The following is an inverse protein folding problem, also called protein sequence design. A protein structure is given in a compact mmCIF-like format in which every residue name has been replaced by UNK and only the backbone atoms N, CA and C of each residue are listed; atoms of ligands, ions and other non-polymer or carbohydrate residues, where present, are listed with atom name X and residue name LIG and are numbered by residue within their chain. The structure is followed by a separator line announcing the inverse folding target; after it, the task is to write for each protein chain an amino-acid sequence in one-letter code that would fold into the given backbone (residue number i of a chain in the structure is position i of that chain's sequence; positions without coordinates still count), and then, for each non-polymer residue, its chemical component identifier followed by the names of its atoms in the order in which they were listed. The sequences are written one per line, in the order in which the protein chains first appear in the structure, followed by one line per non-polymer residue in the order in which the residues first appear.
data_IF_994639591065
#
_entry.id   IF_994639591065
#
_cell.length_a   1.000
_cell.length_b   1.000
_cell.length_c   1.000
_cell.angle_alpha   90.00
_cell.angle_beta   90.00
_cell.angle_gamma   90.00
#
_symmetry.space_group_name_H-M   'P 1'
#
loop_
_entity.id
_entity.type
_entity.pdbx_description
1 polymer ?
#
# COMPACT_ATOMS: atom_id res chain seq x y z
N UNK A 1 -37.06 16.06 -30.40
CA UNK A 1 -35.80 16.05 -31.03
C UNK A 1 -34.35 17.14 -29.91
N UNK A 2 -35.28 18.01 -29.32
CA UNK A 2 -34.30 18.83 -28.35
C UNK A 2 -34.23 17.97 -26.78
N UNK A 3 -35.04 17.23 -26.50
CA UNK A 3 -34.69 16.34 -25.19
C UNK A 3 -33.51 15.28 -25.13
N UNK A 4 -33.23 14.71 -26.24
CA UNK A 4 -32.56 13.95 -26.40
C UNK A 4 -30.98 14.85 -26.26
N UNK A 5 -30.81 15.72 -27.17
CA UNK A 5 -29.70 16.44 -27.18
C UNK A 5 -29.45 17.13 -25.59
N UNK A 6 -30.24 17.38 -25.08
CA UNK A 6 -30.47 17.76 -23.30
C UNK A 6 -29.71 16.53 -22.22
N UNK A 7 -30.20 15.10 -22.99
CA UNK A 7 -29.85 13.65 -21.84
C UNK A 7 -28.28 13.39 -22.54
N UNK A 8 -27.92 14.05 -23.82
CA UNK A 8 -26.73 13.45 -23.93
C UNK A 8 -25.51 14.35 -23.42
N UNK A 9 -25.87 15.32 -23.18
CA UNK A 9 -25.09 16.37 -22.41
C UNK A 9 -24.74 16.24 -21.37
N UNK A 10 -25.46 15.25 -20.06
CA UNK A 10 -24.87 15.20 -18.75
C UNK A 10 -23.43 14.80 -18.56
N UNK A 11 -22.56 15.17 -18.47
CA UNK A 11 -21.49 15.13 -18.48
C UNK A 11 -21.61 14.67 -17.00
N UNK A 12 -21.56 13.17 -16.97
CA UNK A 12 -21.62 12.82 -15.27
C UNK A 12 -19.85 13.01 -14.83
N UNK A 13 -19.79 14.11 -14.20
CA UNK A 13 -19.12 14.15 -13.57
C UNK A 13 -18.61 13.38 -11.96
N UNK A 14 -17.67 12.74 -12.41
CA UNK A 14 -16.88 11.97 -10.43
C UNK A 14 -16.04 12.92 -10.11
N UNK A 15 -16.37 13.52 -8.84
CA UNK A 15 -15.74 14.42 -7.90
C UNK A 15 -14.71 13.26 -7.21
N UNK A 16 -13.60 13.27 -7.71
CA UNK A 16 -12.73 12.42 -6.28
C UNK A 16 -12.92 12.52 -5.37
N UNK A 17 -13.46 14.18 -4.99
CA UNK A 17 -12.93 14.68 -3.57
C UNK A 17 -11.72 15.26 -3.25
N UNK A 18 -10.89 15.81 -2.47
CA UNK A 18 -9.89 16.39 -1.89
C UNK A 18 -9.03 15.24 -1.92
N UNK A 19 -7.44 14.54 -2.50
CA UNK A 19 -6.67 13.76 -2.80
C UNK A 19 -5.80 14.02 -1.98
N UNK A 20 -5.50 12.82 -0.77
CA UNK A 20 -3.98 13.08 -0.25
C UNK A 20 -2.58 13.56 -1.49
N UNK A 21 -1.88 14.28 -1.23
CA UNK A 21 -0.41 14.97 -1.84
C UNK A 21 -0.11 13.87 -2.70
N UNK A 22 0.28 12.23 -1.90
CA UNK A 22 0.92 10.89 -1.92
C UNK A 22 0.08 10.39 -3.18
N UNK A 23 -1.06 10.86 -3.07
CA UNK A 23 -1.91 10.05 -4.49
C UNK A 23 -1.86 9.76 -5.48
N UNK A 24 -0.72 8.22 -6.30
CA UNK A 24 -0.54 8.49 -7.21
C UNK A 24 -1.81 8.51 -8.42
N UNK A 25 -2.93 7.67 -7.88
CA UNK A 25 -3.70 6.72 -8.64
C UNK A 25 -5.28 6.80 -7.99
N UNK A 26 -6.34 7.02 -8.65
CA UNK A 26 -7.21 6.52 -8.51
C UNK A 26 -7.83 5.84 -9.52
N UNK A 27 -8.64 4.81 -9.49
CA UNK A 27 -9.77 3.47 -9.65
C UNK A 27 -10.83 3.92 -9.26
N UNK A 28 -11.76 3.88 -10.44
CA UNK A 28 -13.37 4.17 -9.87
C UNK A 28 -14.06 2.90 -10.56
N UNK A 29 -14.31 2.00 -10.06
CA UNK A 29 -15.26 1.11 -10.29
C UNK A 29 -16.68 1.41 -10.88
N UNK A 30 -17.55 0.40 -11.27
CA UNK A 30 -18.88 0.86 -12.17
C UNK A 30 -19.84 0.86 -10.70
N UNK A 31 -19.63 0.06 -9.88
CA UNK A 31 -20.42 0.02 -8.97
C UNK A 31 -20.12 1.56 -7.59
N UNK A 32 -19.14 2.60 -8.08
CA UNK A 32 -18.73 3.53 -7.24
C UNK A 32 -18.40 3.57 -6.28
N UNK A 33 -17.52 1.89 -5.96
CA UNK A 33 -16.47 2.15 -4.93
C UNK A 33 -14.81 2.58 -5.64
N UNK A 34 -14.04 2.61 -4.83
CA UNK A 34 -12.97 3.49 -5.16
C UNK A 34 -11.57 2.96 -5.16
N UNK A 35 -10.40 2.36 -5.43
CA UNK A 35 -9.36 2.02 -5.61
C UNK A 35 -8.12 3.40 -5.21
N UNK A 36 -7.67 3.61 -4.26
CA UNK A 36 -6.62 4.71 -3.79
C UNK A 36 -5.32 4.02 -3.92
N UNK A 37 -4.40 4.55 -4.91
CA UNK A 37 -2.65 4.40 -4.50
C UNK A 37 -2.10 5.40 -4.15
N UNK A 38 -1.66 5.03 -3.37
CA UNK A 38 -0.52 6.20 -2.49
C UNK A 38 1.09 5.79 -2.43
N UNK A 39 1.65 6.67 -2.73
CA UNK A 39 3.06 6.40 -3.11
C UNK A 39 3.27 6.94 -1.37
N UNK A 40 4.36 6.01 -0.71
CA UNK A 40 4.94 6.27 0.26
C UNK A 40 5.92 6.47 0.60
N UNK A 41 6.23 7.88 0.48
CA UNK A 41 8.61 8.09 0.13
C UNK A 41 9.11 8.05 0.83
N UNK A 42 8.48 7.44 2.58
CA UNK A 42 9.54 7.60 3.78
C UNK A 42 10.12 6.12 3.84
N UNK A 43 11.34 6.27 3.72
CA UNK A 43 12.33 5.13 4.00
C UNK A 43 12.75 4.77 5.50
N UNK A 44 12.03 5.74 6.34
CA UNK A 44 11.55 4.99 7.69
C UNK A 44 10.97 5.01 8.69
N UNK A 45 10.48 3.78 9.82
CA UNK A 45 9.66 3.85 10.15
C UNK A 45 9.51 3.42 11.09
N UNK A 46 9.27 3.87 12.42
CA UNK A 46 8.82 3.00 13.76
C UNK A 46 8.09 1.20 13.65
N UNK A 47 8.60 0.23 13.85
CA UNK A 47 7.71 -0.57 13.81
C UNK A 47 8.44 -2.11 15.05
N UNK A 48 7.72 -2.81 15.30
CA UNK A 48 7.61 -3.65 16.37
C UNK A 48 7.91 -5.53 16.03
N UNK A 49 8.57 -6.14 16.41
CA UNK A 49 8.32 -7.34 16.08
C UNK A 49 8.13 -8.23 17.05
N UNK A 50 6.88 -8.66 17.68
CA UNK A 50 6.82 -9.09 18.87
C UNK A 50 7.05 -7.96 20.01
N UNK A 51 7.20 -8.54 21.20
CA UNK A 51 7.84 -7.16 22.15
C UNK A 51 8.85 -6.40 21.81
N UNK A 52 9.56 -6.31 20.79
CA UNK A 52 10.89 -5.91 20.38
C UNK A 52 10.41 -4.76 19.64
N UNK A 53 10.64 -3.30 19.90
CA UNK A 53 10.88 -2.41 19.46
C UNK A 53 11.85 -2.26 18.23
N UNK A 54 11.89 -1.57 16.88
CA UNK A 54 12.27 -0.96 16.21
C UNK A 54 12.61 0.14 15.93
N UNK A 55 13.08 1.28 16.25
CA UNK A 55 12.96 2.41 16.12
C UNK A 55 13.80 3.02 14.93
N UNK A 56 12.75 4.14 13.77
CA UNK A 56 13.63 4.51 12.84
C UNK A 56 14.03 3.32 11.77
N UNK A 57 13.14 2.40 11.79
CA UNK A 57 13.65 1.39 10.85
C UNK A 57 13.78 1.12 9.57
N UNK A 58 14.43 1.25 8.71
CA UNK A 58 14.95 1.39 7.34
C UNK A 58 13.94 0.34 6.44
N UNK A 59 13.35 1.58 5.44
CA UNK A 59 12.25 0.79 4.81
C UNK A 59 12.16 1.20 3.26
N UNK A 60 12.26 0.18 2.47
CA UNK A 60 11.88 0.25 0.84
C UNK A 60 11.28 1.43 0.68
N UNK A 61 11.31 2.01 -0.72
CA UNK A 61 10.11 2.76 -1.15
C UNK A 61 8.35 1.81 -1.37
N UNK A 62 7.71 1.89 -0.91
CA UNK A 62 6.23 1.90 -0.75
C UNK A 62 5.24 2.39 -1.73
N UNK A 63 4.83 1.45 -2.01
CA UNK A 63 3.03 2.19 -2.68
C UNK A 63 1.76 1.34 -1.72
N UNK A 64 0.31 1.87 -1.39
CA UNK A 64 -0.45 0.97 -0.96
C UNK A 64 -1.33 1.06 -1.79
N UNK A 65 -2.17 0.28 -1.80
CA UNK A 65 -4.00 0.17 -2.44
C UNK A 65 -4.53 0.50 -1.31
N UNK A 66 -5.71 1.16 -0.97
CA UNK A 66 -6.72 1.33 -0.59
C UNK A 66 -7.84 1.31 -0.96
N UNK A 67 -9.07 0.26 -1.25
CA UNK A 67 -9.64 -0.03 -1.40
C UNK A 67 -10.88 0.52 -0.63
N UNK A 68 -11.99 1.51 -0.91
CA UNK A 68 -12.95 2.07 -0.31
C UNK A 68 -14.26 2.24 -1.10
N UNK A 69 -15.64 1.53 -0.22
CA UNK A 69 -16.76 1.55 -0.41
C UNK A 69 -17.56 3.31 -1.12
N UNK A 70 -18.33 3.11 -1.48
CA UNK A 70 -19.22 4.55 -1.53
C UNK A 70 -19.21 5.23 -0.90
N UNK A 71 -19.54 4.82 0.88
CA UNK A 71 -19.13 5.78 2.31
C UNK A 71 -18.15 5.49 2.73
N UNK A 72 -17.37 5.49 1.64
CA UNK A 72 -15.80 5.80 2.52
C UNK A 72 -15.50 4.57 3.84
N UNK A 73 -16.09 3.69 3.23
CA UNK A 73 -15.37 2.68 4.62
C UNK A 73 -14.00 1.79 3.78
N UNK A 74 -13.27 1.92 4.44
CA UNK A 74 -11.73 1.02 3.79
C UNK A 74 -12.46 -0.36 3.93
N UNK A 75 -12.23 -1.82 2.62
CA UNK A 75 -12.23 -2.74 2.98
C UNK A 75 -11.15 -3.48 2.88
N UNK A 76 -10.12 -2.98 1.85
CA UNK A 76 -8.76 -3.83 1.37
C UNK A 76 -7.95 -3.05 1.76
N UNK A 77 -6.66 -3.33 2.18
CA UNK A 77 -5.38 -2.69 2.13
C UNK A 77 -4.32 -3.48 1.30
N UNK A 78 -3.75 -3.35 0.30
CA UNK A 78 -2.23 -3.60 -0.27
C UNK A 78 -1.22 -3.02 -0.36
N UNK A 79 0.11 -3.23 -0.17
CA UNK A 79 0.93 -2.79 -0.44
C UNK A 79 2.26 -3.34 -1.09
N UNK A 80 2.81 -2.80 -1.85
CA UNK A 80 4.18 -3.75 -2.94
C UNK A 80 5.15 -2.42 -2.66
N UNK A 81 6.73 -3.06 -3.05
CA UNK A 81 7.96 -2.13 -3.04
C UNK A 81 7.85 -1.92 -4.08
N UNK A 82 8.47 -0.47 -4.57
CA UNK A 82 8.56 0.14 -5.48
C UNK A 82 10.20 0.43 -5.43
N UNK A 83 11.33 0.37 -6.74
CA UNK A 83 12.57 0.57 -6.34
C UNK A 83 12.67 2.35 -7.43
N UNK A 84 11.70 2.87 -8.20
CA UNK A 84 11.38 4.20 -8.45
C UNK A 84 11.25 5.59 -7.73
N UNK A 85 11.93 6.38 -7.86
CA UNK A 85 11.41 7.62 -7.04
C UNK A 85 10.64 8.06 -6.76
N UNK A 86 9.80 7.81 -8.31
CA UNK A 86 8.32 8.44 -9.03
C UNK A 86 7.76 7.22 -9.43
N UNK A 87 6.44 6.29 -8.58
CA UNK A 87 5.97 5.38 -9.50
C UNK A 87 5.03 5.49 -10.86
N UNK A 88 5.23 5.56 -11.68
CA UNK A 88 4.57 5.29 -12.70
C UNK A 88 3.79 4.10 -13.37
N UNK A 89 2.77 3.90 -14.21
CA UNK A 89 2.17 2.45 -14.54
C UNK A 89 2.82 1.30 -14.77
N UNK A 90 4.57 1.79 -15.29
CA UNK A 90 5.38 0.74 -15.92
C UNK A 90 5.87 0.14 -14.78
N UNK A 91 5.59 1.02 -13.53
CA UNK A 91 6.64 0.43 -12.24
C UNK A 91 6.81 -0.30 -12.08
N UNK A 92 7.48 -1.35 -12.26
CA UNK A 92 8.21 -2.78 -11.16
C UNK A 92 7.77 -2.97 -9.87
N UNK A 93 6.80 -3.87 -9.36
CA UNK A 93 6.35 -4.03 -8.03
C UNK A 93 7.09 -5.18 -7.51
N UNK A 94 7.35 -4.78 -6.01
CA UNK A 94 8.29 -6.41 -5.41
C UNK A 94 7.69 -6.73 -3.96
N UNK A 95 7.83 -7.81 -3.78
CA UNK A 95 7.30 -7.88 -2.28
C UNK A 95 7.62 -7.46 -1.57
N UNK A 96 6.98 -6.96 -0.48
CA UNK A 96 7.55 -6.53 1.15
C UNK A 96 7.67 -8.02 1.49
N UNK A 97 8.64 -7.58 2.33
CA UNK A 97 9.58 -8.67 2.52
C UNK A 97 9.83 -8.89 4.12
N UNK A 98 9.01 -8.35 4.56
CA UNK A 98 8.42 -8.47 6.47
C UNK A 98 7.06 -8.93 6.53
N UNK A 99 6.68 -9.31 7.28
CA UNK A 99 5.18 -9.55 8.11
C UNK A 99 4.39 -9.05 7.81
N UNK A 100 3.03 -9.59 8.18
CA UNK A 100 1.59 -8.91 8.14
C UNK A 100 1.38 -8.53 6.56
N UNK A 101 1.97 -9.30 5.35
CA UNK A 101 1.59 -8.88 4.17
C UNK A 101 1.65 -10.66 3.45
N UNK A 102 0.67 -10.39 2.55
CA UNK A 102 0.45 -11.76 2.18
C UNK A 102 0.95 -12.30 0.86
N UNK A 103 1.65 -12.80 0.59
CA UNK A 103 2.12 -13.14 -0.30
C UNK A 103 2.50 -13.34 -1.87
N UNK A 104 1.11 -13.45 -1.81
CA UNK A 104 0.46 -13.67 -3.66
C UNK A 104 -0.48 -12.44 -3.78
N UNK A 105 -0.92 -10.91 -3.25
CA UNK A 105 -0.80 -9.98 -3.90
C UNK A 105 -0.77 -8.56 -2.75
N UNK A 106 0.29 -8.86 -2.02
CA UNK A 106 0.35 -7.75 -0.88
C UNK A 106 -0.55 -7.40 -0.03
N UNK A 107 -1.69 -8.06 -0.24
CA UNK A 107 -2.69 -7.90 1.04
C UNK A 107 -2.25 -7.61 2.68
N UNK A 108 -2.65 -6.59 3.12
CA UNK A 108 -2.03 -6.63 4.48
C UNK A 108 -3.27 -7.20 5.33
N UNK A 109 -2.36 -7.98 6.28
CA UNK A 109 -3.08 -8.35 7.69
C UNK A 109 -3.40 -7.15 8.79
N UNK A 110 -4.60 -7.02 8.57
CA UNK A 110 -4.88 -6.01 9.98
C UNK A 110 -4.87 -6.56 11.73
N UNK A 111 -5.18 -7.67 11.34
CA UNK A 111 -5.34 -8.49 12.40
C UNK A 111 -6.83 -8.24 12.95
N UNK A 112 -6.95 -8.34 14.26
CA UNK A 112 -7.97 -7.38 15.05
C UNK A 112 -8.20 -6.05 15.17
N UNK A 113 -8.02 -5.21 14.35
CA UNK A 113 -7.95 -3.52 14.18
C UNK A 113 -8.98 -3.63 12.85
N UNK A 114 -9.83 -2.15 13.42
CA UNK A 114 -10.58 -2.02 12.81
C UNK A 114 -10.17 -1.02 11.74
N UNK A 115 -10.45 -1.14 10.35
CA UNK A 115 -10.06 -0.20 9.18
C UNK A 115 -10.97 1.07 9.53
N UNK A 116 -10.60 2.56 9.41
CA UNK A 116 -11.27 3.46 9.68
C UNK A 116 -12.62 3.72 8.48
N UNK A 117 -13.82 4.89 9.11
CA UNK A 117 -14.50 5.84 7.25
C UNK A 117 -14.14 6.68 7.73
N UNK A 118 -13.55 7.29 6.37
CA UNK A 118 -13.52 8.23 5.97
C UNK A 118 -14.60 8.80 5.02
N UNK A 119 -14.47 9.84 5.80
CA UNK A 119 -15.85 10.83 5.03
C UNK A 119 -14.46 11.67 3.54
N UNK A 120 -13.77 11.83 3.81
CA UNK A 120 -12.79 12.64 2.44
C UNK A 120 -11.94 11.89 2.31
N UNK A 121 -10.85 11.57 1.56
CA UNK A 121 -9.98 10.77 0.40
C UNK A 121 -9.04 11.53 1.22
N UNK A 122 -8.90 13.10 1.17
CA UNK A 122 -7.58 13.05 2.08
C UNK A 122 -6.95 12.48 3.17
N UNK A 123 -8.29 12.21 4.09
CA UNK A 123 -7.68 11.23 5.15
C UNK A 123 -6.98 9.99 5.54
N UNK A 124 -6.97 9.88 3.89
CA UNK A 124 -6.49 8.16 3.65
C UNK A 124 -4.95 8.67 4.10
N UNK A 125 -4.64 9.65 4.19
CA UNK A 125 -2.39 9.98 4.14
C UNK A 125 -2.32 9.42 5.49
N UNK A 126 -2.95 8.99 6.71
CA UNK A 126 -2.50 8.64 7.64
C UNK A 126 -3.01 7.14 7.73
N UNK A 127 -3.64 6.48 6.66
CA UNK A 127 -3.52 4.75 6.86
C UNK A 127 -1.92 4.12 6.63
N UNK A 128 -1.23 4.95 5.48
CA UNK A 128 0.18 4.01 5.29
C UNK A 128 1.14 3.95 6.73
N UNK A 129 1.33 5.11 7.49
CA UNK A 129 1.67 5.10 8.91
C UNK A 129 0.40 4.08 10.18
N UNK A 130 -0.51 3.99 10.00
CA UNK A 130 -1.00 3.25 11.00
C UNK A 130 -0.61 1.69 10.46
N UNK A 131 -0.69 1.46 9.19
CA UNK A 131 -0.47 0.10 9.08
C UNK A 131 0.79 -0.16 9.07
N UNK A 132 1.92 0.70 9.17
CA UNK A 132 3.15 0.52 9.65
C UNK A 132 3.52 0.08 10.99
N UNK A 133 2.43 0.65 11.63
CA UNK A 133 2.46 0.43 12.99
C UNK A 133 2.31 -0.52 13.80
N UNK A 134 1.16 -1.03 13.02
CA UNK A 134 0.49 -2.90 13.68
C UNK A 134 1.76 -3.58 13.74
N UNK A 135 2.14 -4.02 15.03
CA UNK A 135 2.67 -5.25 15.31
C UNK A 135 3.07 -6.24 14.14
N UNK A 136 4.46 -6.27 14.05
CA UNK A 136 4.87 -7.40 13.69
C UNK A 136 4.72 -8.81 14.21
N UNK A 137 4.10 -10.02 13.67
CA UNK A 137 4.52 -11.51 14.39
C UNK A 137 5.39 -12.18 12.88
N UNK A 138 4.68 -13.58 13.54
CA UNK A 138 5.43 -14.84 12.47
C UNK A 138 4.43 -14.70 11.05
N UNK A 139 3.00 -14.54 11.72
CA UNK A 139 2.05 -14.76 10.64
C UNK A 139 2.40 -13.86 9.10
N UNK A 140 2.25 -14.41 7.93
CA UNK A 140 1.96 -14.05 6.80
C UNK A 140 3.79 -13.76 6.41
N UNK A 141 5.06 -14.10 6.91
CA UNK A 141 6.12 -14.03 7.08
C UNK A 141 6.67 -15.05 5.80
N UNK A 142 7.39 -15.09 4.89
CA UNK A 142 8.03 -16.30 4.15
C UNK A 142 9.76 -15.66 3.85
N UNK A 143 10.64 -16.39 4.45
CA UNK A 143 11.78 -16.28 4.08
C UNK A 143 11.93 -16.01 2.73
N UNK A 144 11.82 -16.78 2.00
CA UNK A 144 11.45 -16.91 0.44
C UNK A 144 11.31 -15.40 -0.55
N UNK A 145 10.63 -15.13 0.31
CA UNK A 145 10.50 -13.27 0.64
C UNK A 145 11.56 -12.25 0.25
N UNK A 146 12.46 -12.51 0.32
CA UNK A 146 14.43 -11.95 0.72
C UNK A 146 15.22 -12.68 0.61
N UNK A 147 15.91 -12.31 -0.77
CA UNK A 147 17.38 -12.85 -1.29
C UNK A 147 18.03 -13.40 -0.61
N UNK A 148 18.19 -12.67 1.18
CA UNK A 148 19.05 -13.93 2.37
C UNK A 148 18.60 -15.37 2.43
N UNK A 149 17.00 -15.17 2.40
CA UNK A 149 16.33 -16.25 2.62
C UNK A 149 16.69 -16.58 4.56
N UNK A 150 16.58 -15.47 4.97
CA UNK A 150 17.02 -15.29 6.76
C UNK A 150 15.17 -14.95 7.25
N UNK A 151 15.36 -15.65 8.36
CA UNK A 151 13.87 -15.79 9.35
C UNK A 151 14.08 -14.40 9.57
N UNK A 152 12.67 -14.15 9.79
CA UNK A 152 12.32 -13.08 10.06
C UNK A 152 12.82 -11.40 10.83
N UNK A 153 13.01 -12.30 12.83
CA UNK A 153 14.43 -11.85 13.21
C UNK A 153 15.27 -11.58 12.88
N UNK A 154 16.27 -12.63 12.18
CA UNK A 154 17.45 -12.17 11.69
C UNK A 154 17.63 -11.40 10.17
N UNK A 155 16.51 -11.11 9.99
CA UNK A 155 16.42 -10.21 8.85
C UNK A 155 16.38 -8.50 9.23
N UNK A 156 15.35 -8.79 10.32
CA UNK A 156 15.38 -7.17 11.45
C UNK A 156 16.45 -6.68 11.71
N UNK A 157 17.43 -7.91 12.75
CA UNK A 157 18.75 -7.78 12.86
C UNK A 157 19.61 -7.19 11.77
N UNK A 158 19.64 -7.88 10.63
CA UNK A 158 20.61 -7.77 9.45
C UNK A 158 19.90 -6.17 8.91
N UNK A 159 19.26 -5.83 9.01
CA UNK A 159 18.80 -4.45 8.12
C UNK A 159 18.72 -3.42 9.42
N UNK A 160 18.36 -3.39 10.48
CA UNK A 160 18.23 -2.16 11.21
C UNK A 160 18.97 -1.21 11.50
N UNK A 161 20.79 -1.12 10.52
CA UNK A 161 21.23 -0.57 10.80
C UNK A 161 21.43 0.07 9.05
N UNK A 162 20.82 -0.78 8.34
CA UNK A 162 21.22 -0.26 6.69
C UNK A 162 20.79 0.49 5.93
N UNK A 163 21.17 1.45 5.28
CA UNK A 163 20.34 1.75 4.03
C UNK A 163 19.61 1.35 3.12
N UNK A 164 17.98 0.80 3.13
CA UNK A 164 17.76 -0.21 1.99
C UNK A 164 16.74 0.76 1.18
N UNK A 165 17.89 1.08 0.39
CA UNK A 165 17.48 2.02 -1.03
C UNK A 165 17.12 1.60 -1.88
N UNK A 166 17.48 0.17 -1.97
CA UNK A 166 16.89 -0.17 -3.64
C UNK A 166 16.48 -2.13 -2.93
N UNK A 167 15.56 -2.61 -3.82
CA UNK A 167 14.67 -3.48 -3.51
C UNK A 167 16.09 -5.22 -3.82
N UNK A 168 17.35 -4.65 -4.12
CA UNK A 168 18.25 -5.98 -4.02
C UNK A 168 17.80 -7.14 -3.14
N UNK A 169 17.47 -6.96 -2.37
CA UNK A 169 17.21 -8.23 -1.08
C UNK A 169 15.53 -8.51 -1.61
N UNK A 170 14.94 -8.28 -2.22
CA UNK A 170 13.17 -8.37 -2.54
C UNK A 170 13.44 -9.41 -3.95
N UNK A 171 12.45 -10.46 -3.42
CA UNK A 171 12.03 -10.93 -4.83
C UNK A 171 10.89 -10.07 -5.92
N UNK A 172 11.43 -10.46 -6.86
CA UNK A 172 9.77 -9.79 -8.15
C UNK A 172 8.99 -10.88 -7.77
N UNK A 173 7.67 -10.06 -7.83
CA UNK A 173 6.46 -10.96 -7.32
C UNK A 173 4.96 -10.73 -8.80
N UNK A 174 5.21 -9.52 -9.24
CA UNK A 174 3.81 -8.64 -10.25
C UNK A 174 4.84 -7.79 -10.85
N UNK A 175 4.11 -7.49 -12.26
CA UNK A 175 4.16 -6.06 -13.24
C UNK A 175 2.97 -5.34 -12.29
N UNK A 176 3.45 -4.19 -12.64
CA UNK A 176 2.87 -3.26 -12.42
C UNK A 176 1.09 -2.78 -12.85
N UNK A 177 0.85 -3.64 -13.97
CA UNK A 177 -0.64 -3.70 -14.21
C UNK A 177 -1.59 -4.90 -13.38
N UNK A 178 -0.77 -5.47 -12.19
CA UNK A 178 -1.81 -6.52 -11.55
C UNK A 178 -1.88 -5.74 -10.27
N UNK A 179 -0.78 -4.91 -10.12
CA UNK A 179 -1.35 -3.63 -8.99
C UNK A 179 -2.60 -2.26 -8.96
N UNK A 180 -2.58 -2.27 -10.06
CA UNK A 180 -3.43 -1.05 -10.45
C UNK A 180 -4.84 -1.80 -11.64
N UNK A 181 -4.82 -3.61 -11.53
CA UNK A 181 -6.14 -3.67 -12.04
C UNK A 181 -6.76 -3.75 -10.73
#
# INVERSE_FOLDING_TARGET
MLDCIKNSTRWNYVNSGLLPSDCIHVKIHPNGNKEYCLWYPRLYADISYHETAYPNFPLPRLVFAFHADTEGKISGCRMGVVADERPTMETVMYRYPFSNVGSSMGTICIGRNALPQYKTPHALAILPTFLLSIPNGDHSFNALNNKLGLQYRDLLEHLKDKDIKTPRLIQFIFASADFAA
#
